data_IF_695777449986
#
_entry.id   IF_695777449986
#
_cell.length_a   1.000
_cell.length_b   1.000
_cell.length_c   1.000
_cell.angle_alpha   90.00
_cell.angle_beta   90.00
_cell.angle_gamma   90.00
#
_symmetry.space_group_name_H-M   'P 1'
#
loop_
_entity.id
_entity.type
_entity.pdbx_description
1 polymer ?
#
# COMPACT_ATOMS: atom_id res chain seq x y z
N UNK A 1 2.52 44.72 -1.71
CA UNK A 1 2.74 43.52 -0.71
C UNK A 1 1.14 42.99 -0.98
N UNK A 2 0.14 43.37 -1.22
CA UNK A 2 -0.99 42.50 -1.37
C UNK A 2 -1.30 41.27 -2.60
N UNK A 3 -0.05 41.37 -3.54
CA UNK A 3 -0.12 40.46 -4.43
C UNK A 3 0.64 39.12 -4.22
N UNK A 4 1.45 38.81 -3.17
CA UNK A 4 2.37 37.93 -2.55
C UNK A 4 1.49 36.74 -2.65
N UNK A 5 0.45 36.83 -1.86
CA UNK A 5 -0.88 36.16 -1.40
C UNK A 5 -1.17 35.16 -2.37
N UNK A 6 -1.98 35.84 -3.45
CA UNK A 6 -2.64 35.29 -4.32
C UNK A 6 -1.89 34.59 -5.47
N UNK A 7 -0.86 34.99 -5.53
CA UNK A 7 0.02 34.10 -6.43
C UNK A 7 0.36 32.83 -5.98
N UNK A 8 0.95 32.70 -4.50
CA UNK A 8 0.74 31.33 -3.81
C UNK A 8 0.20 30.34 -3.72
N UNK A 9 -1.46 31.12 -3.46
CA UNK A 9 -2.49 30.47 -3.47
C UNK A 9 -3.23 29.41 -4.80
N UNK A 10 -2.69 30.11 -5.61
CA UNK A 10 -3.28 30.03 -7.44
C UNK A 10 -2.31 28.92 -7.92
N UNK A 11 -0.52 28.81 -7.38
CA UNK A 11 0.29 27.91 -7.57
C UNK A 11 -0.08 26.61 -6.64
N UNK A 12 -0.68 26.48 -5.62
CA UNK A 12 -0.24 25.58 -4.88
C UNK A 12 -1.98 24.78 -5.40
N UNK A 13 -3.03 25.09 -5.71
CA UNK A 13 -4.23 24.78 -5.99
C UNK A 13 -3.79 23.90 -7.48
N UNK A 14 -2.91 24.18 -8.45
CA UNK A 14 -2.32 24.17 -9.60
C UNK A 14 -1.47 22.58 -9.41
N UNK A 15 -0.87 22.87 -8.38
CA UNK A 15 0.16 21.48 -7.92
C UNK A 15 -0.70 20.25 -7.61
N UNK A 16 -1.61 21.14 -6.38
CA UNK A 16 -2.46 19.93 -5.77
C UNK A 16 -2.72 19.08 -6.70
N UNK A 17 -3.52 19.83 -7.86
CA UNK A 17 -4.53 18.64 -9.06
C UNK A 17 -3.62 18.45 -9.96
N UNK A 18 -2.35 18.66 -10.18
CA UNK A 18 -1.41 18.28 -10.94
C UNK A 18 -0.77 16.44 -10.35
N UNK A 19 -0.68 16.36 -8.54
CA UNK A 19 -0.24 15.72 -8.01
C UNK A 19 -1.79 14.82 -7.82
N UNK A 20 -3.12 15.53 -7.81
CA UNK A 20 -3.90 14.54 -7.44
C UNK A 20 -3.89 13.10 -8.97
N UNK A 21 -4.15 13.93 -10.04
CA UNK A 21 -4.02 13.44 -11.31
C UNK A 21 -3.79 12.53 -11.48
N UNK A 22 -1.55 13.14 -11.25
CA UNK A 22 -0.74 11.75 -10.81
C UNK A 22 -0.99 10.49 -10.56
N UNK A 23 -1.39 11.16 -9.14
CA UNK A 23 -1.71 9.61 -8.20
C UNK A 23 -3.00 8.89 -8.89
N UNK A 24 -4.33 9.86 -9.48
CA UNK A 24 -5.24 8.61 -10.23
C UNK A 24 -4.49 7.64 -11.42
N UNK A 25 -3.57 8.63 -11.68
CA UNK A 25 -2.79 7.85 -13.35
C UNK A 25 -1.99 6.51 -12.45
N UNK A 26 -1.60 6.61 -11.83
CA UNK A 26 -0.53 6.04 -11.04
C UNK A 26 -0.85 4.71 -10.88
N UNK A 27 -2.41 4.73 -9.93
CA UNK A 27 -3.22 4.12 -9.46
C UNK A 27 -3.96 3.02 -10.45
N UNK A 28 -4.18 4.00 -12.05
CA UNK A 28 -4.96 3.37 -12.71
C UNK A 28 -3.70 2.26 -13.64
N UNK A 29 -2.15 2.96 -13.38
CA UNK A 29 -1.40 1.58 -14.28
C UNK A 29 -1.43 0.39 -13.34
N UNK A 30 -1.36 0.77 -11.75
CA UNK A 30 -1.04 0.04 -11.03
C UNK A 30 -2.21 -1.32 -10.92
N UNK A 31 -3.53 -0.63 -11.12
CA UNK A 31 -4.53 -1.72 -11.04
C UNK A 31 -4.70 -2.46 -12.39
N UNK A 32 -4.15 -2.06 -13.44
CA UNK A 32 -4.56 -2.77 -14.67
C UNK A 32 -3.12 -3.39 -15.11
N UNK A 33 -2.17 -3.20 -14.61
CA UNK A 33 -0.90 -3.75 -14.74
C UNK A 33 -1.42 -5.11 -13.28
N UNK A 34 -1.59 -5.07 -12.56
CA UNK A 34 -1.91 -6.28 -11.56
C UNK A 34 -2.80 -6.91 -12.46
N UNK A 35 -3.99 -6.60 -12.44
CA UNK A 35 -5.19 -7.57 -13.70
C UNK A 35 -4.68 -8.41 -14.44
N UNK A 36 -3.49 -7.35 -15.70
CA UNK A 36 -2.88 -8.28 -16.56
C UNK A 36 -2.06 -9.42 -15.98
N UNK A 37 -1.18 -9.29 -14.85
CA UNK A 37 -0.17 -10.19 -14.10
C UNK A 37 -1.03 -11.32 -13.58
N UNK A 38 -2.06 -11.18 -13.10
CA UNK A 38 -2.54 -12.28 -12.58
C UNK A 38 -3.28 -13.01 -13.79
N UNK A 39 -3.72 -12.31 -15.13
CA UNK A 39 -4.50 -12.88 -16.26
C UNK A 39 -3.86 -13.91 -16.98
N UNK A 40 -1.59 -13.24 -17.12
CA UNK A 40 -0.90 -13.78 -17.50
C UNK A 40 -0.63 -14.79 -16.73
N UNK A 41 -0.57 -15.00 -15.33
CA UNK A 41 -0.20 -16.01 -14.20
C UNK A 41 -1.42 -17.32 -14.34
N UNK A 42 -2.36 -17.01 -14.63
CA UNK A 42 -3.59 -17.93 -14.76
C UNK A 42 -3.32 -18.55 -16.16
N UNK A 43 -3.19 -18.24 -16.91
CA UNK A 43 -2.63 -18.41 -18.39
C UNK A 43 -1.18 -19.51 -18.15
N UNK A 44 -0.55 -19.32 -17.14
CA UNK A 44 0.97 -19.76 -17.51
C UNK A 44 0.48 -21.33 -16.78
N UNK A 45 0.08 -21.02 -15.65
CA UNK A 45 -0.73 -22.27 -15.01
C UNK A 45 -1.58 -23.44 -15.73
N UNK A 46 -2.33 -22.89 -16.39
CA UNK A 46 -3.09 -23.45 -17.57
C UNK A 46 -2.47 -24.32 -18.88
N UNK A 47 -1.09 -23.47 -18.87
CA UNK A 47 -0.44 -24.53 -20.43
C UNK A 47 0.73 -24.97 -19.61
N UNK A 48 1.43 -24.67 -18.51
CA UNK A 48 1.51 -25.90 -18.25
C UNK A 48 1.08 -27.16 -17.38
N UNK A 49 0.01 -26.71 -16.91
CA UNK A 49 -0.59 -27.88 -16.28
C UNK A 49 -0.57 -28.36 -14.71
N UNK A 50 0.66 -27.22 -14.38
CA UNK A 50 1.08 -27.55 -12.51
C UNK A 50 0.64 -26.11 -11.88
N UNK A 51 0.22 -26.72 -11.08
CA UNK A 51 -0.59 -24.96 -10.08
C UNK A 51 0.98 -25.10 -8.63
N UNK A 52 1.45 -24.18 -8.51
CA UNK A 52 2.75 -24.79 -7.52
C UNK A 52 1.74 -23.75 -6.66
N UNK A 53 2.30 -23.51 -5.33
CA UNK A 53 2.17 -22.76 -3.79
C UNK A 53 2.44 -21.69 -4.26
N UNK A 54 3.59 -21.69 -4.55
CA UNK A 54 4.27 -20.03 -5.35
C UNK A 54 3.84 -19.37 -6.00
N UNK A 55 3.05 -19.56 -7.23
CA UNK A 55 1.90 -19.12 -7.94
C UNK A 55 0.72 -18.66 -7.36
N UNK A 56 -0.11 -19.56 -6.14
CA UNK A 56 -0.90 -19.23 -5.50
C UNK A 56 -1.04 -18.18 -4.79
N UNK A 57 0.49 -17.90 -3.66
CA UNK A 57 0.74 -17.06 -3.49
C UNK A 57 0.99 -15.52 -3.52
N UNK A 58 1.79 -15.95 -4.92
CA UNK A 58 2.08 -14.67 -5.68
C UNK A 58 0.26 -13.80 -5.99
N UNK A 59 -0.91 -14.67 -6.68
CA UNK A 59 -2.07 -14.22 -6.81
C UNK A 59 -1.98 -13.62 -5.48
N UNK A 60 -2.18 -14.36 -4.62
CA UNK A 60 -3.02 -13.58 -3.25
C UNK A 60 -2.16 -12.08 -3.39
N UNK A 61 -0.64 -11.31 -3.48
CA UNK A 61 -0.41 -10.64 -3.75
C UNK A 61 -0.88 -10.08 -4.43
N UNK A 62 -0.96 -10.16 -6.04
CA UNK A 62 -1.54 -9.44 -6.84
C UNK A 62 -2.76 -8.91 -6.28
N UNK A 63 -3.99 -9.47 -5.83
CA UNK A 63 -5.40 -9.74 -5.50
C UNK A 63 -4.76 -8.54 -4.64
N UNK A 64 -4.38 -8.99 -3.14
CA UNK A 64 -4.30 -7.74 -2.06
C UNK A 64 -3.69 -6.12 -2.64
N UNK A 65 -2.86 -6.04 -3.76
CA UNK A 65 -2.43 -4.52 -4.20
C UNK A 65 -3.89 -4.53 -5.14
N UNK A 66 -4.68 -5.13 -5.97
CA UNK A 66 -5.72 -4.86 -6.44
C UNK A 66 -6.41 -4.15 -5.03
N UNK A 67 -6.76 -4.97 -4.20
CA UNK A 67 -8.19 -4.47 -3.73
C UNK A 67 -7.74 -2.78 -2.76
N UNK A 68 -5.83 -2.81 -2.81
CA UNK A 68 -5.75 -1.33 -2.16
C UNK A 68 -6.23 -0.32 -3.32
N UNK A 69 -5.82 -0.54 -4.34
CA UNK A 69 -6.23 0.54 -5.49
C UNK A 69 -7.67 0.90 -5.78
N UNK A 70 -8.45 -0.08 -5.57
CA UNK A 70 -10.39 -0.49 -5.30
C UNK A 70 -10.46 0.24 -4.25
N UNK A 71 -9.48 0.28 -3.06
CA UNK A 71 -9.85 1.14 -1.64
C UNK A 71 -9.77 2.60 -1.90
N UNK A 72 -8.50 2.85 -2.60
CA UNK A 72 -8.09 3.26 -2.90
C UNK A 72 -8.70 4.99 -3.48
N UNK A 73 -9.89 4.07 -4.28
CA UNK A 73 -10.57 4.89 -5.20
C UNK A 73 -11.68 5.07 -4.78
N UNK A 74 -12.26 4.46 -3.81
CA UNK A 74 -13.59 4.62 -2.73
C UNK A 74 -13.22 5.55 -1.58
N UNK A 75 -12.44 5.55 -0.59
CA UNK A 75 -11.91 6.22 0.18
C UNK A 75 -10.95 7.50 0.03
N UNK A 76 -10.28 7.76 -1.22
CA UNK A 76 -9.22 8.90 -1.29
C UNK A 76 -7.95 9.03 -0.56
N UNK A 77 -7.51 8.07 -0.18
CA UNK A 77 -6.56 7.77 0.83
C UNK A 77 -5.87 6.61 0.46
N UNK A 78 -4.23 6.07 0.72
CA UNK A 78 -3.79 5.39 0.46
C UNK A 78 -3.67 4.78 1.86
N UNK A 79 -4.16 3.45 2.18
CA UNK A 79 -3.93 3.45 3.62
C UNK A 79 -2.80 2.22 3.79
N UNK A 80 -1.63 3.03 4.86
CA UNK A 80 -0.32 2.77 4.72
C UNK A 80 -0.22 1.81 5.84
N UNK A 81 -1.42 1.16 6.20
CA UNK A 81 -1.37 0.20 7.16
C UNK A 81 -0.91 -1.36 5.73
N UNK A 82 -1.44 -1.25 4.81
CA UNK A 82 -1.85 -2.54 4.15
C UNK A 82 -0.42 -2.82 3.75
N UNK A 83 0.37 -1.47 2.84
CA UNK A 83 2.21 -2.27 2.55
C UNK A 83 2.83 -2.96 3.62
N UNK A 84 2.63 -2.96 4.86
CA UNK A 84 3.35 -3.14 6.26
C UNK A 84 2.53 -4.60 6.16
N UNK A 85 1.16 -4.93 5.81
CA UNK A 85 0.71 -6.37 6.11
C UNK A 85 1.66 -7.00 5.26
N UNK A 86 1.79 -6.49 3.78
CA UNK A 86 2.43 -7.32 2.44
C UNK A 86 3.81 -7.52 2.86
N UNK A 87 4.40 -6.70 3.49
CA UNK A 87 5.27 -7.09 3.89
C UNK A 87 5.99 -8.57 4.86
N UNK A 88 5.00 -8.18 5.89
CA UNK A 88 5.12 -9.27 6.92
C UNK A 88 4.21 -10.54 6.13
N UNK A 89 3.47 -10.56 5.01
CA UNK A 89 2.87 -11.80 4.22
C UNK A 89 3.68 -12.41 3.31
N UNK A 90 4.93 -11.83 2.84
CA UNK A 90 5.63 -12.09 1.79
C UNK A 90 6.74 -12.66 2.36
N UNK A 91 7.46 -11.93 3.83
CA UNK A 91 8.44 -12.87 4.67
C UNK A 91 8.10 -14.13 5.10
N UNK A 92 6.55 -13.98 5.46
CA UNK A 92 5.69 -15.22 6.06
C UNK A 92 5.63 -16.57 4.85
N UNK A 93 5.71 -16.08 3.88
CA UNK A 93 5.41 -16.95 2.58
C UNK A 93 6.71 -17.42 2.01
N UNK A 94 8.01 -16.35 2.32
CA UNK A 94 9.42 -17.01 2.15
C UNK A 94 9.65 -18.27 2.92
N UNK A 95 9.85 -18.02 4.30
CA UNK A 95 10.28 -19.18 5.12
C UNK A 95 8.66 -20.39 4.48
N UNK A 96 7.56 -20.69 4.23
CA UNK A 96 7.05 -21.18 3.96
C UNK A 96 7.58 -22.27 2.73
N UNK A 97 7.77 -21.04 1.80
CA UNK A 97 8.15 -21.54 0.35
C UNK A 97 9.11 -22.82 0.37
N UNK A 98 10.17 -22.12 0.96
CA UNK A 98 11.23 -22.33 0.86
C UNK A 98 11.80 -23.61 2.60
N UNK A 99 10.59 -24.45 2.86
CA UNK A 99 10.94 -25.21 4.29
C UNK A 99 11.74 -26.44 3.54
N UNK A 100 12.99 -26.22 4.59
CA UNK A 100 13.62 -27.72 4.27
C UNK A 100 14.66 -27.07 3.55
N UNK A 101 15.29 -25.69 3.13
CA UNK A 101 16.14 -25.39 2.37
C UNK A 101 16.56 -24.00 3.47
N UNK A 102 15.88 -23.70 4.03
CA UNK A 102 16.30 -22.16 5.24
C UNK A 102 17.40 -22.87 5.94
N UNK A 103 18.10 -21.83 6.25
CA UNK A 103 19.17 -22.36 7.67
C UNK A 103 18.77 -21.86 8.84
N UNK A 104 18.72 -22.10 9.84
CA UNK A 104 18.20 -21.93 11.11
C UNK A 104 18.13 -20.12 11.62
N UNK A 105 19.29 -19.71 10.97
CA UNK A 105 19.39 -18.46 11.28
C UNK A 105 18.34 -17.46 10.19
N UNK A 106 18.37 -18.21 9.25
CA UNK A 106 17.53 -17.38 8.31
C UNK A 106 15.92 -17.33 8.86
N UNK A 107 15.64 -18.55 9.23
CA UNK A 107 14.40 -18.81 10.33
C UNK A 107 13.75 -17.69 11.34
N UNK A 108 15.04 -17.53 12.25
CA UNK A 108 15.52 -16.89 13.50
C UNK A 108 14.93 -15.18 12.55
N UNK A 109 15.93 -14.83 12.04
CA UNK A 109 16.13 -13.56 11.56
C UNK A 109 14.85 -13.38 10.51
N UNK A 110 14.26 -14.29 9.82
CA UNK A 110 12.83 -13.60 9.03
C UNK A 110 11.71 -13.54 10.12
N UNK A 111 11.52 -14.48 11.38
CA UNK A 111 10.60 -14.06 12.37
C UNK A 111 11.14 -12.67 12.90
N UNK A 112 12.31 -12.35 13.43
CA UNK A 112 12.19 -11.26 14.08
C UNK A 112 12.42 -9.97 13.50
N UNK A 113 12.13 -10.05 12.04
CA UNK A 113 12.07 -9.35 10.83
C UNK A 113 10.75 -9.02 11.25
N UNK A 114 9.47 -10.14 11.34
CA UNK A 114 8.18 -9.71 11.60
C UNK A 114 7.95 -9.86 12.16
N UNK A 115 8.08 -9.62 13.54
CA UNK A 115 7.82 -9.52 15.02
C UNK A 115 7.96 -7.48 14.90
N UNK A 116 9.23 -7.46 14.31
CA UNK A 116 9.81 -5.84 14.62
C UNK A 116 8.78 -5.39 13.81
N UNK A 117 8.16 -5.62 12.15
CA UNK A 117 7.74 -4.98 11.23
C UNK A 117 6.25 -5.13 12.24
N UNK A 118 5.71 -5.94 13.03
CA UNK A 118 4.68 -6.24 14.02
C UNK A 118 4.61 -4.82 15.11
N UNK A 119 5.23 -4.77 15.56
CA UNK A 119 6.03 -4.10 16.74
C UNK A 119 5.64 -2.50 16.00
N UNK A 120 6.42 -2.23 14.83
CA UNK A 120 5.88 -0.74 14.50
C UNK A 120 4.46 -0.52 13.82
N UNK A 121 3.89 -1.55 13.52
CA UNK A 121 2.64 -1.28 13.23
C UNK A 121 1.32 -1.01 14.13
N UNK A 122 1.75 -1.90 15.48
CA UNK A 122 1.09 -1.61 16.85
C UNK A 122 1.25 -0.23 17.42
N UNK A 123 2.61 0.50 17.10
CA UNK A 123 3.05 1.27 17.53
C UNK A 123 2.52 2.58 16.73
N UNK A 124 2.53 2.36 15.78
CA UNK A 124 1.51 3.15 14.65
C UNK A 124 -0.07 3.23 15.07
N UNK A 125 -0.61 1.99 15.13
CA UNK A 125 -1.56 2.00 15.79
C UNK A 125 -2.29 2.69 17.33
N UNK A 126 -1.27 2.50 17.94
CA UNK A 126 -1.18 2.72 19.41
C UNK A 126 -1.41 4.73 19.26
N UNK A 127 -0.60 5.53 18.42
CA UNK A 127 -0.05 6.37 18.29
C UNK A 127 -1.53 7.21 17.88
N UNK A 128 -1.91 6.48 16.64
CA UNK A 128 -3.27 7.00 16.29
C UNK A 128 -4.41 6.89 17.05
N UNK A 129 -4.80 5.67 17.80
CA UNK A 129 -6.21 5.70 18.64
C UNK A 129 -5.72 6.42 19.75
N UNK A 130 -4.29 7.68 20.52
CA UNK A 130 -3.66 8.35 21.02
C UNK A 130 -3.88 9.49 20.81
N UNK A 131 -3.69 9.73 19.82
CA UNK A 131 -3.99 11.34 18.64
C UNK A 131 -4.61 11.19 17.87
N UNK A 132 -6.00 11.30 18.09
CA UNK A 132 -6.54 11.65 16.80
C UNK A 132 -6.44 12.96 16.17
N UNK A 133 -5.64 12.89 15.06
CA UNK A 133 -5.64 14.67 14.22
C UNK A 133 -6.51 15.26 13.89
N UNK A 134 -7.09 15.34 14.64
CA UNK A 134 -8.14 16.92 14.47
C UNK A 134 -7.94 17.68 13.45
N UNK A 135 -7.95 17.75 12.03
CA UNK A 135 -7.76 18.39 11.28
C UNK A 135 -8.97 18.93 10.91
N UNK A 136 -9.21 19.62 12.11
CA UNK A 136 -10.78 21.01 11.76
C UNK A 136 -10.54 21.78 12.38
N UNK A 137 -9.41 22.55 11.89
CA UNK A 137 -9.30 24.06 12.39
C UNK A 137 -9.05 25.05 11.11
N UNK A 138 -10.18 25.38 10.81
CA UNK A 138 -10.64 26.82 9.81
C UNK A 138 -11.90 27.65 9.81
N UNK A 139 -12.05 27.44 11.50
CA UNK A 139 -13.18 28.75 11.70
C UNK A 139 -13.17 29.99 11.82
N UNK A 140 -12.37 30.67 10.58
CA UNK A 140 -12.27 32.01 10.25
C UNK A 140 -11.91 32.28 9.31
N UNK A 141 -13.02 32.90 8.37
CA UNK A 141 -13.16 34.53 7.81
C UNK A 141 -14.72 34.86 7.66
N UNK A 142 -15.57 34.84 8.50
CA UNK A 142 -17.12 35.11 8.26
C UNK A 142 -17.19 36.14 9.19
N UNK A 143 -16.45 36.94 10.08
CA UNK A 143 -17.01 38.07 10.53
C UNK A 143 -15.83 39.15 10.35
N UNK A 144 -16.48 40.13 9.18
CA UNK A 144 -16.49 40.95 9.05
C UNK A 144 -17.14 41.65 7.56
#
# INVERSE_FOLDING_TARGET
MKYEGALHHSIKRRLEQVIEMAELVGLLVIGIGTALAMGHLIWNMADSGDVTLTDLLLMFLYLEVFAMVGQYLKAGQLPVRFPLYIAMVSIARDVILRAGANTELHLVASAGAILLIALGVLLIRYGESKYPSDTNERPDEEAR
#
